data_IF_123338383100
#
_entry.id   IF_123338383100
#
_cell.length_a   1.000
_cell.length_b   1.000
_cell.length_c   1.000
_cell.angle_alpha   90.00
_cell.angle_beta   90.00
_cell.angle_gamma   90.00
#
_symmetry.space_group_name_H-M   'P 1'
#
loop_
_entity.id
_entity.type
_entity.pdbx_description
1 polymer ?
#
# COMPACT_ATOMS: atom_id res chain seq x y z
N UNK A 1 -4.34 -16.16 -5.81
CA UNK A 1 -2.91 -15.92 -5.27
C UNK A 1 -2.55 -15.97 -3.89
N UNK A 2 -2.00 -15.44 -3.50
CA UNK A 2 -1.10 -15.48 -1.88
C UNK A 2 -0.85 -14.14 -1.71
N UNK A 3 -1.37 -13.56 -0.68
CA UNK A 3 -1.52 -12.06 -0.64
C UNK A 3 -0.93 -11.96 0.52
N UNK A 4 0.21 -11.29 1.15
CA UNK A 4 0.97 -11.25 2.19
C UNK A 4 0.56 -9.70 2.84
N UNK A 5 0.50 -9.48 3.84
CA UNK A 5 -0.50 -7.59 4.45
C UNK A 5 0.52 -7.66 5.49
N UNK A 6 1.15 -6.54 5.74
CA UNK A 6 1.48 -6.02 7.09
C UNK A 6 0.40 -5.16 7.43
N UNK A 7 0.76 -4.99 8.69
CA UNK A 7 -0.40 -3.63 9.76
C UNK A 7 -1.97 -4.39 9.60
N UNK A 8 -1.92 -5.52 9.79
CA UNK A 8 -3.23 -6.47 9.22
C UNK A 8 -4.28 -6.20 10.50
N UNK A 9 -3.42 -6.04 11.62
CA UNK A 9 -4.57 -6.07 12.76
C UNK A 9 -5.91 -5.40 13.21
N UNK A 10 -5.65 -4.04 12.21
CA UNK A 10 -6.54 -2.97 12.69
C UNK A 10 -6.57 -1.83 11.39
N UNK A 11 -7.30 -1.10 11.32
CA UNK A 11 -8.18 0.22 9.90
C UNK A 11 -7.97 -0.31 8.95
N UNK A 12 -6.86 0.20 7.50
CA UNK A 12 -7.10 -0.37 6.48
C UNK A 12 -6.45 -1.78 6.14
N UNK A 13 -5.24 -2.19 7.04
CA UNK A 13 -4.40 -3.11 6.96
C UNK A 13 -5.99 -4.37 7.28
N UNK A 14 -6.50 -4.58 8.34
CA UNK A 14 -7.88 -5.10 8.34
C UNK A 14 -8.63 -5.54 7.30
N UNK A 15 -9.04 -4.23 6.82
CA UNK A 15 -10.20 -3.96 5.46
C UNK A 15 -9.45 -4.85 4.62
N UNK A 16 -8.13 -4.59 3.93
CA UNK A 16 -7.09 -5.74 3.02
C UNK A 16 -7.82 -7.05 3.49
N UNK A 17 -7.19 -7.49 4.26
CA UNK A 17 -7.28 -8.99 4.77
C UNK A 17 -8.84 -9.87 4.62
N UNK A 18 -9.71 -9.05 5.28
CA UNK A 18 -11.34 -8.93 5.26
C UNK A 18 -11.32 -9.75 3.50
N UNK A 19 -11.35 -7.94 2.91
CA UNK A 19 -11.49 -8.12 1.67
C UNK A 19 -10.77 -8.85 0.77
N UNK A 20 -9.78 -9.01 0.60
CA UNK A 20 -8.78 -10.60 -0.23
C UNK A 20 -9.51 -11.79 -0.04
N UNK A 21 -9.46 -11.95 1.63
CA UNK A 21 -9.76 -13.53 1.82
C UNK A 21 -11.15 -13.78 1.89
N UNK A 22 -12.44 -12.60 1.61
CA UNK A 22 -13.77 -12.98 0.81
C UNK A 22 -13.57 -13.22 -0.35
N UNK A 23 -12.55 -12.48 -1.06
CA UNK A 23 -12.37 -12.58 -2.64
C UNK A 23 -12.03 -14.05 -3.13
N UNK A 24 -11.93 -14.76 -2.34
CA UNK A 24 -11.03 -16.42 -2.44
C UNK A 24 -9.16 -15.77 -2.65
N UNK A 25 -8.62 -15.02 -2.10
CA UNK A 25 -7.05 -15.40 -2.08
C UNK A 25 -6.95 -15.63 -0.97
N UNK A 26 -5.34 -16.42 -0.93
CA UNK A 26 -4.85 -17.17 0.36
C UNK A 26 -4.40 -15.71 1.18
N UNK A 27 -4.67 -15.40 2.39
CA UNK A 27 -4.17 -14.24 3.04
C UNK A 27 -3.30 -14.20 4.26
N UNK A 28 -1.78 -14.37 3.75
CA UNK A 28 -0.79 -14.47 5.31
C UNK A 28 -1.09 -13.17 5.87
N UNK A 29 -1.48 -13.22 6.83
CA UNK A 29 -1.53 -12.08 7.84
C UNK A 29 -0.33 -12.01 8.70
N UNK A 30 0.59 -10.27 8.65
CA UNK A 30 1.24 -10.18 9.60
C UNK A 30 0.82 -8.98 10.67
N UNK A 31 0.38 -9.61 11.50
CA UNK A 31 -0.37 -8.89 12.91
C UNK A 31 0.77 -8.59 13.59
N UNK A 32 2.05 -9.12 13.67
CA UNK A 32 3.05 -8.45 14.81
C UNK A 32 3.30 -7.19 14.17
N UNK A 33 3.78 -6.80 15.55
CA UNK A 33 4.64 -5.34 15.25
C UNK A 33 5.88 -5.28 14.51
N UNK A 34 6.15 -4.57 13.28
CA UNK A 34 6.80 -4.53 12.03
C UNK A 34 8.41 -4.99 12.07
N UNK A 35 8.83 -3.78 13.75
CA UNK A 35 9.91 -4.85 13.86
C UNK A 35 10.61 -5.49 13.97
N UNK A 36 9.44 -6.90 14.59
CA UNK A 36 9.63 -8.49 14.49
C UNK A 36 10.08 -9.45 12.88
N UNK A 37 9.38 -8.27 12.33
CA UNK A 37 9.82 -8.81 10.52
C UNK A 37 11.12 -8.26 9.92
N UNK A 38 11.84 -7.48 10.48
CA UNK A 38 12.66 -6.78 9.63
C UNK A 38 14.05 -7.56 9.45
N UNK A 39 14.09 -9.12 10.22
CA UNK A 39 14.86 -10.13 10.08
C UNK A 39 14.60 -10.96 9.43
N UNK A 40 13.54 -11.20 8.73
CA UNK A 40 12.83 -12.50 8.48
C UNK A 40 11.57 -12.55 7.86
N UNK A 41 11.62 -10.94 7.12
CA UNK A 41 10.42 -10.96 6.23
C UNK A 41 10.16 -11.95 4.80
N UNK A 42 11.66 -11.99 4.38
CA UNK A 42 11.86 -12.42 2.77
C UNK A 42 11.33 -14.02 3.18
N UNK A 43 12.07 -14.53 3.94
CA UNK A 43 11.29 -16.22 4.54
C UNK A 43 10.16 -16.41 4.51
N UNK A 44 9.27 -15.21 5.41
CA UNK A 44 7.98 -15.45 5.62
C UNK A 44 7.29 -15.13 4.08
N UNK A 45 7.47 -14.46 2.97
CA UNK A 45 6.81 -14.10 1.90
C UNK A 45 7.62 -15.54 0.85
N UNK A 46 8.14 -15.96 0.94
CA UNK A 46 8.33 -17.21 0.10
C UNK A 46 7.53 -17.46 -0.73
N UNK A 47 6.36 -18.06 -0.25
CA UNK A 47 5.20 -18.70 -1.13
C UNK A 47 3.99 -17.46 -1.52
N UNK A 48 4.65 -15.93 -1.28
CA UNK A 48 3.50 -15.06 -1.59
C UNK A 48 3.83 -14.49 -3.00
N UNK A 49 2.65 -14.44 -3.80
CA UNK A 49 2.29 -13.53 -4.69
C UNK A 49 2.97 -12.24 -4.79
N UNK A 50 1.83 -11.70 -3.97
CA UNK A 50 1.82 -10.01 -3.39
C UNK A 50 2.34 -9.84 -2.41
N UNK A 51 3.13 -8.80 -2.30
CA UNK A 51 2.99 -8.35 -0.78
C UNK A 51 2.40 -6.65 -0.35
N UNK A 52 1.71 -6.72 0.32
CA UNK A 52 1.32 -5.30 0.75
C UNK A 52 1.78 -4.81 1.81
N UNK A 53 3.10 -3.79 1.59
CA UNK A 53 3.43 -3.35 2.43
C UNK A 53 2.56 -2.05 3.12
N UNK A 54 1.38 -2.41 3.95
CA UNK A 54 -0.12 -1.42 4.52
C UNK A 54 0.78 -0.83 6.81
N UNK A 55 1.70 -1.24 7.14
CA UNK A 55 2.00 -0.85 8.62
C UNK A 55 2.38 0.60 8.19
N UNK A 56 2.06 1.01 9.44
CA UNK A 56 2.20 2.85 9.43
C UNK A 56 3.42 3.09 9.58
N UNK A 57 4.55 2.49 10.31
CA UNK A 57 5.85 3.00 10.66
C UNK A 57 6.53 2.95 9.44
N UNK A 58 6.73 4.42 9.23
CA UNK A 58 7.65 4.81 8.17
C UNK A 58 8.99 4.14 7.85
N UNK A 59 9.89 4.39 8.94
CA UNK A 59 11.32 3.88 8.81
C UNK A 59 11.44 2.18 8.68
N UNK A 60 10.63 1.91 8.99
CA UNK A 60 10.19 -0.01 9.06
C UNK A 60 9.56 -0.62 8.12
N UNK A 61 8.65 0.22 7.85
CA UNK A 61 8.19 0.34 6.01
C UNK A 61 8.85 -0.29 4.76
N UNK A 62 10.19 1.30 4.81
CA UNK A 62 11.15 1.62 4.81
C UNK A 62 12.27 -0.15 4.63
N UNK A 63 12.83 -0.21 5.51
CA UNK A 63 13.24 -1.66 5.73
C UNK A 63 12.46 -2.52 4.68
N UNK A 64 11.31 -2.91 5.52
CA UNK A 64 10.62 -4.15 4.64
C UNK A 64 10.96 -4.25 3.32
N UNK A 65 10.54 -2.72 2.42
CA UNK A 65 10.49 -2.90 1.21
C UNK A 65 11.50 -3.31 0.43
N UNK A 66 12.97 -2.47 1.09
CA UNK A 66 14.33 -2.71 0.68
C UNK A 66 14.47 -4.23 0.80
N UNK A 67 14.58 -4.80 1.58
CA UNK A 67 14.31 -6.35 1.90
C UNK A 67 14.15 -7.04 0.91
N UNK A 68 12.69 -6.79 0.60
CA UNK A 68 11.63 -7.38 -0.20
C UNK A 68 11.87 -6.90 -2.06
N UNK A 69 12.24 -6.02 -1.99
CA UNK A 69 12.34 -5.91 -3.45
C UNK A 69 14.04 -6.57 -3.91
N UNK A 70 15.14 -6.70 -3.12
CA UNK A 70 15.96 -7.40 -3.60
C UNK A 70 15.90 -8.70 -3.78
N UNK A 71 15.34 -9.25 -2.69
CA UNK A 71 14.67 -10.63 -2.86
C UNK A 71 13.79 -11.13 -4.08
N UNK A 72 13.01 -10.08 -4.62
CA UNK A 72 12.16 -10.40 -5.10
C UNK A 72 12.32 -9.78 -7.15
N UNK A 73 13.18 -8.64 -7.25
CA UNK A 73 13.74 -8.09 -8.26
C UNK A 73 13.38 -8.48 -9.51
N UNK A 74 13.73 -10.00 -9.75
CA UNK A 74 13.79 -10.66 -10.52
C UNK A 74 13.12 -11.69 -10.33
N UNK A 75 12.03 -11.54 -9.79
CA UNK A 75 10.46 -12.14 -9.81
C UNK A 75 9.32 -11.65 -10.09
N UNK A 76 8.66 -12.60 -10.69
CA UNK A 76 7.24 -11.99 -10.69
C UNK A 76 6.20 -12.07 -10.10
N UNK A 77 6.51 -11.21 -9.14
CA UNK A 77 6.03 -11.24 -8.21
C UNK A 77 5.58 -9.24 -7.87
N UNK A 78 4.51 -9.31 -6.96
CA UNK A 78 3.97 -7.89 -6.79
C UNK A 78 4.50 -7.23 -5.37
N UNK A 79 4.84 -6.18 -5.30
CA UNK A 79 5.03 -5.26 -3.84
C UNK A 79 3.96 -3.91 -4.26
N UNK A 80 3.43 -3.74 -3.10
CA UNK A 80 2.29 -2.90 -3.40
C UNK A 80 2.43 -2.29 -1.82
N UNK A 81 2.76 -1.05 -2.30
CA UNK A 81 3.30 0.28 -1.05
C UNK A 81 2.16 1.41 -0.50
N UNK A 82 1.24 0.91 0.90
CA UNK A 82 0.46 2.22 0.90
C UNK A 82 1.07 3.22 1.37
N UNK A 83 0.93 4.43 0.54
CA UNK A 83 1.83 6.07 1.20
C UNK A 83 0.48 6.75 1.56
N UNK A 84 0.24 8.00 1.31
CA UNK A 84 -0.57 8.95 1.58
C UNK A 84 -0.81 10.08 0.34
N UNK A 85 -1.90 10.22 -0.14
CA UNK A 85 -1.85 11.59 -0.89
C UNK A 85 -1.77 13.18 0.03
N UNK A 86 -1.38 12.72 1.31
CA UNK A 86 -0.69 14.28 1.87
C UNK A 86 0.50 14.12 1.59
N UNK A 87 1.45 13.23 0.59
CA UNK A 87 2.64 13.65 -0.02
C UNK A 87 2.29 15.23 -0.89
N UNK A 88 1.45 14.82 -1.60
CA UNK A 88 0.81 15.91 -2.65
C UNK A 88 -0.23 17.16 -2.46
N UNK A 89 -1.05 16.81 -1.13
CA UNK A 89 -1.53 17.75 -1.04
C UNK A 89 -0.90 18.66 0.48
N UNK A 90 -0.23 17.86 1.24
CA UNK A 90 0.05 18.36 2.95
C UNK A 90 -0.87 17.41 4.11
N UNK A 91 -0.32 17.45 4.57
CA UNK A 91 -0.84 16.87 6.40
C UNK A 91 -0.95 17.69 7.41
N UNK A 92 -1.22 17.35 8.59
CA UNK A 92 -1.40 18.47 9.70
C UNK A 92 0.15 17.62 10.38
N UNK A 93 -0.07 16.27 10.44
CA UNK A 93 1.17 15.19 11.25
C UNK A 93 2.26 15.53 10.44
N UNK A 94 3.22 16.65 10.64
CA UNK A 94 4.81 16.64 9.59
C UNK A 94 5.60 15.71 9.98
N UNK A 95 5.43 14.84 11.12
CA UNK A 95 6.61 13.68 11.30
C UNK A 95 5.95 12.67 10.02
N UNK A 96 4.67 12.58 10.36
CA UNK A 96 4.14 11.54 9.19
C UNK A 96 4.50 11.64 7.86
N UNK A 97 3.99 12.57 7.73
CA UNK A 97 4.16 13.15 6.50
C UNK A 97 5.53 13.26 5.61
N UNK A 98 6.84 13.63 6.86
CA UNK A 98 7.45 13.52 6.44
C UNK A 98 8.30 11.99 5.95
N UNK A 99 8.01 10.92 6.85
CA UNK A 99 8.26 9.47 7.01
C UNK A 99 8.06 8.53 5.77
N UNK A 100 6.46 9.35 5.31
CA UNK A 100 5.93 8.93 4.03
C UNK A 100 6.65 9.63 2.75
N UNK A 101 7.04 10.72 2.89
CA UNK A 101 8.07 11.37 2.00
C UNK A 101 9.54 10.53 1.94
N UNK A 102 10.14 10.50 2.50
CA UNK A 102 11.35 9.87 2.35
C UNK A 102 11.18 8.29 2.01
N UNK A 103 9.79 7.81 2.26
CA UNK A 103 9.83 6.72 2.11
C UNK A 103 9.44 6.52 0.36
N UNK A 104 8.12 6.81 -0.17
CA UNK A 104 8.66 7.54 -1.16
C UNK A 104 9.66 7.57 -2.39
N UNK A 105 10.78 8.79 -1.99
CA UNK A 105 11.68 9.15 -2.86
C UNK A 105 12.96 7.75 -2.48
N UNK A 106 12.77 6.56 -1.62
CA UNK A 106 13.42 5.52 -1.55
C UNK A 106 12.73 4.86 -2.78
N UNK A 107 11.67 4.82 -3.06
CA UNK A 107 11.05 3.45 -3.96
C UNK A 107 11.47 4.43 -5.37
N UNK A 108 11.39 5.94 -5.42
CA UNK A 108 11.80 6.30 -6.49
C UNK A 108 13.16 6.16 -7.29
N UNK A 109 14.23 6.53 -6.01
CA UNK A 109 15.58 6.08 -6.24
C UNK A 109 16.09 4.44 -6.40
N UNK A 110 15.12 3.39 -5.62
CA UNK A 110 15.80 2.14 -6.41
C UNK A 110 14.74 1.70 -7.50
N UNK A 111 14.18 2.56 -8.02
CA UNK A 111 13.28 2.26 -9.26
C UNK A 111 14.58 1.35 -10.45
N UNK A 112 14.46 0.00 -10.64
CA UNK A 112 15.09 -0.41 -11.72
C UNK A 112 14.47 -0.78 -13.12
N UNK A 113 15.10 -0.53 -13.82
CA UNK A 113 14.46 -0.88 -15.60
C UNK A 113 14.32 -1.75 -15.72
N UNK A 114 15.54 -3.22 -15.75
CA UNK A 114 15.43 -4.13 -15.58
C UNK A 114 14.96 -5.33 -14.95
N UNK A 115 13.92 -4.43 -13.74
CA UNK A 115 13.40 -5.81 -12.74
C UNK A 115 12.30 -6.62 -13.35
N UNK A 116 12.03 -7.37 -12.78
CA UNK A 116 10.69 -8.35 -12.73
C UNK A 116 9.26 -8.11 -11.93
N UNK A 117 9.75 -7.67 -10.76
CA UNK A 117 9.22 -7.65 -9.79
C UNK A 117 8.26 -6.54 -10.09
N UNK A 118 6.52 -6.16 -10.20
CA UNK A 118 5.82 -5.11 -9.99
C UNK A 118 5.93 -4.14 -8.48
N UNK A 119 5.92 -2.74 -9.20
CA UNK A 119 5.77 -2.22 -7.56
C UNK A 119 4.31 -1.31 -8.30
N UNK A 120 3.95 -1.48 -7.32
CA UNK A 120 2.36 -0.30 -7.15
C UNK A 120 2.24 0.12 -5.85
N UNK A 121 2.30 1.98 -5.87
CA UNK A 121 2.33 2.64 -4.90
C UNK A 121 1.18 3.31 -4.64
N UNK A 122 0.58 3.06 -3.63
CA UNK A 122 -1.20 3.72 -3.36
C UNK A 122 -0.89 4.78 -2.47
N UNK A 123 -1.81 5.90 -2.97
CA UNK A 123 -1.86 7.13 -2.33
C UNK A 123 -2.98 7.54 -2.17
N UNK A 124 -3.68 6.85 -0.71
CA UNK A 124 -5.22 7.19 -0.42
C UNK A 124 -5.11 8.05 0.65
N UNK A 125 -6.31 9.05 0.30
CA UNK A 125 -6.86 10.25 0.86
C UNK A 125 -7.17 9.84 2.39
N UNK A 126 -8.06 10.42 2.48
CA UNK A 126 -8.58 10.15 4.31
C UNK A 126 -9.89 9.02 3.81
N UNK A 127 -8.94 8.26 4.95
CA UNK A 127 -9.70 6.70 5.15
C UNK A 127 -10.79 6.85 6.18
N UNK A 128 -11.88 6.00 5.91
CA UNK A 128 -13.28 5.66 6.39
C UNK A 128 -12.83 6.17 8.18
N UNK A 129 -11.66 5.37 8.69
CA UNK A 129 -11.67 5.42 10.10
C UNK A 129 -10.93 6.63 10.48
N UNK A 130 -11.03 7.74 9.74
CA UNK A 130 -10.81 8.75 10.24
C UNK A 130 -11.65 9.83 10.70
N UNK A 131 -11.08 10.59 12.20
CA UNK A 131 -12.47 11.02 12.66
C UNK A 131 -12.58 12.96 12.10
N UNK A 132 -12.04 13.35 10.88
CA UNK A 132 -12.32 14.90 10.65
C UNK A 132 -13.12 14.54 9.66
N UNK A 133 -13.49 15.93 9.48
CA UNK A 133 -14.89 15.34 7.95
C UNK A 133 -14.89 15.69 6.57
N UNK A 134 -13.87 15.55 6.09
CA UNK A 134 -13.38 14.96 5.06
C UNK A 134 -13.81 13.70 4.35
N UNK A 135 -14.37 13.98 2.89
CA UNK A 135 -14.72 13.06 2.21
C UNK A 135 -13.97 11.46 2.22
N UNK A 136 -14.34 10.24 2.70
CA UNK A 136 -13.57 9.19 3.09
C UNK A 136 -13.46 8.30 2.38
N UNK A 137 -12.60 7.79 2.21
CA UNK A 137 -12.15 6.45 0.87
C UNK A 137 -12.49 5.28 1.57
N UNK A 138 -13.16 4.33 1.48
CA UNK A 138 -13.60 3.22 2.34
C UNK A 138 -12.61 2.32 1.96
N UNK A 139 -11.54 0.93 2.93
CA UNK A 139 -11.19 0.15 3.13
C UNK A 139 -11.36 -0.60 2.01
N UNK A 140 -12.96 -1.09 1.29
CA UNK A 140 -13.38 -1.88 0.19
C UNK A 140 -12.98 -1.39 -1.11
N UNK A 141 -12.92 0.00 -1.11
CA UNK A 141 -12.58 0.51 -2.51
C UNK A 141 -10.62 0.85 -2.66
N UNK A 142 -10.22 0.97 -1.93
CA UNK A 142 -8.73 0.79 -1.73
C UNK A 142 -8.04 -0.81 -2.19
N UNK A 143 -9.00 -1.42 -1.59
CA UNK A 143 -8.86 -3.41 -1.80
C UNK A 143 -8.84 -3.56 -3.12
N UNK A 144 -10.21 -3.33 -3.74
CA UNK A 144 -10.53 -3.45 -5.54
C UNK A 144 -9.53 -2.73 -6.40
N UNK A 145 -9.40 -1.44 -6.16
CA UNK A 145 -8.08 -0.51 -6.81
C UNK A 145 -6.84 -1.73 -6.26
N UNK A 146 -6.23 -1.70 -5.46
CA UNK A 146 -5.29 -2.91 -5.60
C UNK A 146 -5.30 -4.14 -6.44
N UNK A 147 -6.64 -4.74 -6.08
CA UNK A 147 -6.81 -6.12 -6.60
C UNK A 147 -6.95 -5.77 -8.71
N UNK A 148 -7.61 -4.68 -8.89
CA UNK A 148 -7.54 -4.52 -10.02
C UNK A 148 -6.51 -3.97 -11.25
N UNK A 149 -5.39 -3.32 -10.19
CA UNK A 149 -4.10 -3.35 -10.50
C UNK A 149 -3.33 -4.38 -10.59
N UNK A 150 -3.51 -5.41 -9.55
CA UNK A 150 -2.46 -6.48 -10.06
C UNK A 150 -3.10 -7.30 -11.14
N UNK A 151 -4.48 -7.15 -11.82
CA UNK A 151 -4.55 -8.06 -12.11
C UNK A 151 -4.49 -7.47 -13.64
N UNK A 152 -3.91 -6.30 -14.14
CA UNK A 152 -3.42 -5.77 -15.51
C UNK A 152 -2.21 -6.49 -15.69
N UNK A 153 -1.61 -6.88 -16.77
CA UNK A 153 -0.39 -7.23 -17.75
C UNK A 153 0.59 -7.13 -17.03
N UNK A 154 1.04 -7.51 -17.09
CA UNK A 154 2.44 -8.03 -16.31
C UNK A 154 3.69 -6.90 -16.40
N UNK A 155 3.42 -7.08 -17.75
CA UNK A 155 4.49 -5.97 -18.67
C UNK A 155 3.93 -3.84 -18.96
N UNK A 156 2.18 -4.11 -18.17
CA UNK A 156 1.90 -2.47 -18.03
C UNK A 156 2.26 -1.71 -16.56
N UNK A 157 3.39 -0.95 -16.14
CA UNK A 157 3.68 -0.64 -15.20
C UNK A 157 2.31 0.69 -14.46
N UNK A 158 2.16 0.29 -13.86
CA UNK A 158 1.38 1.63 -12.96
C UNK A 158 2.27 1.59 -11.58
N UNK A 159 3.03 2.86 -11.80
CA UNK A 159 3.96 3.13 -10.61
C UNK A 159 2.91 3.96 -9.63
N UNK A 160 1.79 4.94 -9.90
CA UNK A 160 1.30 5.35 -8.54
C UNK A 160 -0.11 5.79 -9.02
N UNK A 161 -0.72 5.34 -7.87
CA UNK A 161 -2.83 5.36 -8.08
C UNK A 161 -2.94 5.91 -6.69
N UNK A 162 -3.27 7.08 -6.75
CA UNK A 162 -4.06 8.40 -6.02
C UNK A 162 -5.88 7.65 -6.04
N UNK A 163 -6.26 7.82 -5.06
CA UNK A 163 -7.27 7.37 -4.50
C UNK A 163 -8.04 8.47 -3.33
N UNK A 164 -9.25 9.24 -4.10
CA UNK A 164 -9.95 10.33 -3.25
C UNK A 164 -11.32 10.16 -3.83
N UNK A 165 -11.99 11.06 -2.73
CA UNK A 165 -13.06 11.32 -2.94
C UNK A 165 -13.31 12.85 -2.75
N UNK A 166 -14.17 13.04 -3.86
CA UNK A 166 -14.43 14.43 -4.57
C UNK A 166 -15.64 14.60 -3.32
N UNK A 167 -15.52 16.34 -3.12
CA UNK A 167 -16.58 17.00 -2.71
C UNK A 167 -17.59 17.04 -4.02
N UNK A 168 -18.47 15.79 -3.94
CA UNK A 168 -19.77 15.81 -4.44
C UNK A 168 -20.75 16.67 -3.66
N UNK A 169 -20.62 17.98 -2.96
CA UNK A 169 -21.88 18.58 -2.67
C UNK A 169 -22.60 19.08 -3.27
N UNK A 170 -24.44 18.18 -4.19
CA UNK A 170 -24.70 18.96 -4.57
C UNK A 170 -25.45 19.84 -4.80
N UNK A 171 -25.39 20.72 -3.93
CA UNK A 171 -26.11 22.13 -3.60
C UNK A 171 -24.94 23.48 -3.62
N UNK A 172 -23.22 23.11 -4.37
CA UNK A 172 -22.79 24.25 -5.06
C UNK A 172 -22.55 24.32 -6.35
N UNK A 173 -23.52 23.75 -7.30
CA UNK A 173 -23.62 24.04 -8.74
C UNK A 173 -24.90 24.96 -8.74
N UNK A 174 -25.34 25.97 -7.94
CA UNK A 174 -25.47 27.06 -9.09
C UNK A 174 -24.58 27.95 -9.14
N UNK A 175 -24.36 28.34 -10.43
CA UNK A 175 -23.61 29.45 -11.09
C UNK A 175 -24.65 30.37 -11.45
#
# INVERSE_FOLDING_TARGET
MKVAITGASHGLGEGLVNYFSTNNHSVLELRERIVNYQYNIVEKLEDSDVFINCSNSGDLQATLYTQVYQAWKMQNKTIVNILTSGIFYGSPNKVYLKSKQEFNDLIIQTRDLDKTVRILNIYPNTLENNVNNFPKVKFDEVASTIEAAIKLPQDLELFAIGISRSNTNPKNNVI
#
